data_IF_031429271472
#
_entry.id   IF_031429271472
#
_cell.length_a   1.000
_cell.length_b   1.000
_cell.length_c   1.000
_cell.angle_alpha   90.00
_cell.angle_beta   90.00
_cell.angle_gamma   90.00
#
_symmetry.space_group_name_H-M   'P 1'
#
loop_
_entity.id
_entity.type
_entity.pdbx_description
1 polymer ?
#
# COMPACT_ATOMS: atom_id res chain seq x y z
N UNK A 1 -33.19 45.84 -29.26
CA UNK A 1 -33.13 45.26 -30.78
C UNK A 1 -31.39 44.98 -30.14
N UNK A 2 -30.81 43.74 -29.83
CA UNK A 2 -29.46 43.33 -29.55
C UNK A 2 -29.25 41.76 -29.81
N UNK A 3 -28.99 41.21 -31.54
CA UNK A 3 -28.89 39.83 -31.69
C UNK A 3 -27.68 39.79 -32.02
N UNK A 4 -27.31 38.68 -31.62
CA UNK A 4 -25.72 37.49 -31.67
C UNK A 4 -26.17 36.50 -32.23
N UNK A 5 -25.12 36.10 -32.84
CA UNK A 5 -25.49 34.76 -33.68
C UNK A 5 -24.97 33.45 -32.51
N UNK A 6 -25.89 32.63 -32.92
CA UNK A 6 -25.64 31.03 -32.70
C UNK A 6 -23.99 30.64 -33.66
N UNK A 7 -23.07 30.56 -33.35
CA UNK A 7 -22.22 29.62 -34.41
C UNK A 7 -22.20 28.06 -33.70
N UNK A 8 -22.18 27.32 -34.16
CA UNK A 8 -21.87 25.73 -33.97
C UNK A 8 -20.92 25.73 -34.32
N UNK A 9 -19.85 25.09 -33.44
CA UNK A 9 -18.70 24.56 -34.05
C UNK A 9 -18.90 23.21 -34.41
N UNK A 10 -18.35 22.75 -35.83
CA UNK A 10 -18.28 21.41 -36.24
C UNK A 10 -17.19 20.57 -35.77
N UNK A 11 -17.17 19.19 -35.50
CA UNK A 11 -16.14 18.28 -35.05
C UNK A 11 -15.80 18.06 -36.61
N UNK A 12 -14.16 18.29 -36.26
CA UNK A 12 -13.53 17.72 -37.66
C UNK A 12 -12.79 15.95 -36.89
N UNK A 13 -13.56 15.07 -37.71
CA UNK A 13 -12.71 14.00 -37.03
C UNK A 13 -10.90 13.97 -38.21
N UNK A 14 -10.35 13.92 -37.47
CA UNK A 14 -9.37 13.71 -37.79
C UNK A 14 -8.38 12.40 -37.81
N UNK A 15 -8.69 11.58 -38.55
CA UNK A 15 -8.02 9.99 -38.91
C UNK A 15 -6.69 10.25 -39.00
N UNK A 16 -5.69 9.95 -37.95
CA UNK A 16 -4.07 10.26 -37.97
C UNK A 16 -3.69 8.40 -37.37
N UNK A 17 -3.24 7.56 -38.13
CA UNK A 17 -2.95 5.96 -37.92
C UNK A 17 -1.59 6.35 -36.74
N UNK A 18 -2.17 6.22 -35.23
CA UNK A 18 -1.63 6.09 -34.42
C UNK A 18 -0.76 4.01 -34.57
N UNK A 19 0.62 4.37 -34.69
CA UNK A 19 1.07 2.83 -34.93
C UNK A 19 1.17 2.82 -33.66
N UNK A 20 0.73 2.45 -32.85
CA UNK A 20 1.06 1.07 -31.93
C UNK A 20 2.80 0.57 -31.79
N UNK A 21 4.08 1.28 -31.28
CA UNK A 21 4.88 1.38 -30.73
C UNK A 21 5.01 0.61 -29.28
N UNK A 22 4.82 -0.80 -28.88
CA UNK A 22 4.61 -1.32 -27.76
C UNK A 22 6.17 -1.58 -27.03
N UNK A 23 6.54 -0.51 -26.73
CA UNK A 23 8.02 -0.41 -25.68
C UNK A 23 7.36 0.26 -24.59
N UNK A 24 5.98 0.40 -23.85
CA UNK A 24 5.74 0.65 -22.24
C UNK A 24 6.71 -0.54 -21.48
N UNK A 25 7.81 -0.22 -20.92
CA UNK A 25 7.90 -0.56 -19.83
C UNK A 25 6.99 -0.59 -18.69
N UNK A 26 6.29 -1.85 -17.92
CA UNK A 26 5.42 -1.53 -17.01
C UNK A 26 6.22 -0.57 -15.99
N UNK A 27 5.72 0.66 -15.88
CA UNK A 27 6.12 1.20 -14.71
C UNK A 27 4.88 0.80 -13.55
N UNK A 28 5.88 0.00 -12.99
CA UNK A 28 5.84 -0.37 -11.46
C UNK A 28 5.51 0.98 -10.75
N UNK A 29 3.88 0.55 -10.13
CA UNK A 29 3.62 1.80 -9.77
C UNK A 29 4.96 1.99 -8.98
N UNK A 30 5.53 3.21 -8.84
CA UNK A 30 6.89 4.02 -8.16
C UNK A 30 5.91 3.65 -6.55
N UNK A 31 5.84 2.40 -5.17
CA UNK A 31 5.75 2.93 -4.25
C UNK A 31 6.02 3.72 -3.71
N UNK A 32 5.31 4.90 -3.24
CA UNK A 32 5.90 6.34 -3.14
C UNK A 32 6.50 5.78 -1.80
N UNK A 33 7.62 6.01 -1.54
CA UNK A 33 8.30 5.82 -0.41
C UNK A 33 8.01 6.69 0.80
N UNK A 34 7.57 6.94 1.19
CA UNK A 34 6.90 8.26 2.36
C UNK A 34 8.32 8.97 2.59
N UNK A 35 8.69 10.21 2.96
CA UNK A 35 9.46 11.00 2.74
C UNK A 35 10.26 10.83 3.54
N UNK A 36 9.82 10.08 5.11
CA UNK A 36 10.52 9.63 6.15
C UNK A 36 10.96 8.45 5.68
N UNK A 37 12.12 8.17 5.20
CA UNK A 37 12.59 6.80 5.35
C UNK A 37 13.79 6.96 6.40
N UNK A 38 13.32 6.74 7.38
CA UNK A 38 14.45 6.68 8.52
C UNK A 38 15.49 5.78 8.50
N UNK A 39 16.58 6.41 7.77
CA UNK A 39 18.59 5.78 7.27
C UNK A 39 18.78 5.41 9.02
N UNK A 40 19.29 4.98 9.52
CA UNK A 40 20.09 4.75 10.59
C UNK A 40 22.07 4.85 10.21
N UNK A 41 22.02 6.29 10.47
CA UNK A 41 22.82 6.85 10.18
C UNK A 41 24.30 6.01 10.92
N UNK A 42 24.19 5.90 12.35
CA UNK A 42 25.04 5.66 13.47
C UNK A 42 24.76 3.95 14.15
N UNK A 43 25.72 3.52 13.51
CA UNK A 43 26.90 2.02 13.42
C UNK A 43 27.04 1.68 14.85
N UNK A 44 27.14 2.81 15.82
CA UNK A 44 27.93 2.52 17.29
C UNK A 44 26.61 1.68 18.07
N UNK A 45 25.37 2.05 17.77
CA UNK A 45 24.49 1.87 18.81
C UNK A 45 23.88 0.84 18.81
N UNK A 46 24.28 -0.45 18.25
CA UNK A 46 23.52 -1.90 18.13
C UNK A 46 23.97 -3.14 17.32
N UNK A 47 24.73 -3.92 18.10
CA UNK A 47 25.66 -4.90 18.10
C UNK A 47 24.95 -6.39 17.85
N UNK A 48 23.39 -6.06 17.54
CA UNK A 48 22.72 -7.53 17.49
C UNK A 48 22.88 -8.01 15.35
N UNK A 49 22.97 -6.96 14.71
CA UNK A 49 23.15 -7.50 13.40
C UNK A 49 24.51 -7.84 13.27
N UNK A 50 25.79 -7.94 13.88
CA UNK A 50 26.54 -8.04 13.94
C UNK A 50 26.49 -10.18 15.03
N UNK A 51 26.19 -10.39 15.54
CA UNK A 51 25.76 -11.35 16.24
C UNK A 51 24.98 -12.46 15.35
N UNK A 52 24.07 -11.62 14.61
CA UNK A 52 22.72 -12.61 13.94
C UNK A 52 22.92 -13.38 12.95
N UNK A 53 24.13 -13.38 12.33
CA UNK A 53 24.69 -14.25 11.65
C UNK A 53 23.53 -13.88 10.26
N UNK A 54 22.92 -12.92 10.21
CA UNK A 54 22.43 -12.58 8.89
C UNK A 54 23.47 -12.13 7.69
N UNK A 55 22.26 -11.91 6.74
CA UNK A 55 23.37 -11.78 5.60
C UNK A 55 23.65 -9.68 5.92
N UNK A 56 24.69 -9.65 5.09
CA UNK A 56 25.02 -8.07 5.34
C UNK A 56 24.06 -6.90 4.11
N UNK A 57 23.66 -7.53 2.97
CA UNK A 57 22.92 -7.07 2.28
C UNK A 57 21.11 -6.83 2.98
N UNK A 58 21.11 -7.27 4.20
CA UNK A 58 19.86 -6.45 4.71
C UNK A 58 20.20 -5.55 5.60
N UNK A 59 21.34 -5.49 5.92
CA UNK A 59 21.68 -4.47 7.05
C UNK A 59 22.64 -2.96 6.50
N UNK A 60 22.88 -3.11 5.08
CA UNK A 60 23.20 -2.05 4.51
C UNK A 60 22.38 -1.23 3.86
N UNK A 61 22.62 -0.34 4.20
CA UNK A 61 21.67 1.12 4.22
C UNK A 61 21.26 1.11 2.96
N UNK A 62 19.92 1.41 2.79
CA UNK A 62 19.64 1.36 1.18
C UNK A 62 19.38 -0.10 -0.07
N UNK A 63 19.53 -0.50 0.91
CA UNK A 63 19.59 -1.97 0.04
C UNK A 63 18.22 -2.81 0.18
N UNK A 64 17.64 -2.92 1.37
CA UNK A 64 16.33 -3.32 2.11
C UNK A 64 15.50 -2.31 2.47
N UNK A 65 14.78 -2.01 2.34
CA UNK A 65 13.44 -0.99 3.00
C UNK A 65 12.35 -1.92 3.94
N UNK A 66 12.67 -1.77 5.58
CA UNK A 66 11.41 -2.22 5.93
C UNK A 66 10.48 -1.47 6.61
N UNK A 67 8.94 -2.26 6.01
CA UNK A 67 7.78 -1.47 6.41
C UNK A 67 6.95 -2.32 8.09
N UNK A 68 7.04 -1.03 8.47
CA UNK A 68 6.22 -1.23 9.67
C UNK A 68 4.44 -0.74 9.98
N UNK A 69 3.81 -1.71 9.51
CA UNK A 69 2.22 -0.91 8.93
C UNK A 69 1.37 -1.80 10.50
N UNK A 70 0.01 -1.49 10.55
CA UNK A 70 -1.33 -2.08 10.94
C UNK A 70 -1.67 -2.62 9.53
N UNK A 71 -1.91 -3.83 9.32
CA UNK A 71 -2.89 -4.01 8.45
C UNK A 71 -4.08 -3.92 8.33
N UNK A 72 -4.82 -3.22 6.85
CA UNK A 72 -5.79 -2.43 6.88
C UNK A 72 -6.72 -3.84 6.62
N UNK A 73 -7.99 -3.37 6.92
CA UNK A 73 -9.37 -4.27 6.91
C UNK A 73 -9.91 -4.45 5.75
N UNK A 74 -9.37 -6.09 5.72
CA UNK A 74 -10.51 -6.29 4.18
C UNK A 74 -11.27 -5.90 4.01
N UNK A 75 -11.87 -5.44 2.77
CA UNK A 75 -13.28 -4.85 2.44
C UNK A 75 -14.17 -5.96 1.71
N UNK A 76 -13.73 -7.50 2.23
CA UNK A 76 -14.69 -8.65 1.74
C UNK A 76 -15.10 -9.50 2.96
N UNK A 77 -14.30 -9.07 4.37
CA UNK A 77 -14.56 -9.25 5.68
C UNK A 77 -15.17 -8.31 6.64
N UNK A 78 -15.65 -8.68 7.86
CA UNK A 78 -16.06 -7.77 8.51
C UNK A 78 -15.87 -8.10 9.93
N UNK A 79 -14.53 -8.82 10.21
CA UNK A 79 -13.80 -8.98 11.71
C UNK A 79 -12.75 -7.53 11.56
N UNK A 80 -11.83 -7.74 12.68
CA UNK A 80 -11.12 -6.93 13.07
C UNK A 80 -9.49 -7.12 13.42
N UNK A 81 -9.33 -8.73 13.64
CA UNK A 81 -8.42 -9.14 14.53
C UNK A 81 -7.16 -9.36 13.89
N UNK A 82 -7.04 -9.56 12.24
CA UNK A 82 -5.79 -8.95 11.71
C UNK A 82 -5.44 -7.94 12.20
N UNK A 83 -6.24 -6.82 12.08
CA UNK A 83 -5.67 -5.30 12.30
C UNK A 83 -5.31 -4.47 13.93
N UNK A 84 -4.72 -5.89 14.62
CA UNK A 84 -5.10 -5.51 16.37
C UNK A 84 -3.43 -5.20 16.23
N UNK A 85 -2.68 -6.37 15.68
CA UNK A 85 -1.25 -6.47 15.86
C UNK A 85 -0.91 -5.30 14.47
N UNK A 86 0.25 -4.93 15.01
CA UNK A 86 1.73 -4.41 14.21
C UNK A 86 2.49 -5.35 13.38
N UNK A 87 2.75 -5.14 11.91
CA UNK A 87 3.61 -5.72 11.48
C UNK A 87 4.91 -5.21 10.58
N UNK A 88 5.87 -6.20 10.94
CA UNK A 88 6.63 -5.88 9.91
C UNK A 88 6.78 -6.71 8.85
N UNK A 89 7.02 -6.09 7.58
CA UNK A 89 7.36 -6.75 6.42
C UNK A 89 8.60 -6.31 5.35
N UNK A 90 9.20 -7.01 4.74
CA UNK A 90 10.58 -6.02 4.38
C UNK A 90 9.60 -5.77 2.43
N UNK A 91 10.26 -5.15 1.72
CA UNK A 91 9.97 -4.11 0.73
C UNK A 91 10.17 -5.41 0.12
N UNK A 92 9.53 -5.34 -1.60
CA UNK A 92 9.42 -6.24 -2.83
C UNK A 92 11.15 -5.21 -3.36
N UNK A 93 11.71 -6.73 -3.61
CA UNK A 93 13.24 -6.70 -4.19
C UNK A 93 13.05 -6.39 -6.07
N UNK A 94 13.13 -5.75 -6.78
CA UNK A 94 13.09 -5.13 -7.97
C UNK A 94 13.44 -6.10 -9.01
N UNK A 95 14.73 -7.09 -8.25
CA UNK A 95 15.42 -8.11 -9.22
C UNK A 95 15.05 -9.66 -8.32
N UNK A 96 14.78 -9.99 -9.01
CA UNK A 96 14.55 -11.48 -8.29
C UNK A 96 13.17 -11.60 -6.97
N UNK A 97 12.35 -10.66 -7.03
CA UNK A 97 11.17 -11.27 -6.25
C UNK A 97 10.33 -12.28 -7.16
N UNK A 98 9.80 -11.79 -8.16
CA UNK A 98 9.59 -13.41 -8.72
C UNK A 98 9.80 -13.42 -10.50
N UNK A 99 9.94 -14.55 -10.66
CA UNK A 99 9.62 -14.82 -12.22
C UNK A 99 9.08 -16.36 -12.71
N UNK A 100 9.00 -16.50 -13.72
CA UNK A 100 7.97 -17.60 -14.14
C UNK A 100 9.33 -18.87 -14.25
N UNK A 101 9.66 -20.39 -14.08
CA UNK A 101 9.99 -21.31 -14.57
C UNK A 101 10.01 -21.49 -15.56
N UNK A 102 10.65 -21.78 -16.28
CA UNK A 102 10.81 -22.38 -17.75
C UNK A 102 10.36 -23.97 -18.04
N UNK A 103 10.05 -24.45 -16.98
CA UNK A 103 9.64 -25.91 -16.99
C UNK A 103 8.58 -26.12 -16.69
N UNK A 104 7.94 -25.57 -15.48
CA UNK A 104 6.68 -25.62 -14.79
C UNK A 104 5.46 -25.07 -14.79
N UNK A 105 6.16 -23.36 -15.29
CA UNK A 105 5.25 -22.33 -15.17
C UNK A 105 5.39 -21.77 -14.07
N UNK A 106 6.14 -22.54 -12.86
CA UNK A 106 5.68 -21.85 -11.37
C UNK A 106 6.35 -20.93 -10.84
N UNK A 107 5.93 -20.02 -9.94
CA UNK A 107 6.33 -18.41 -9.61
C UNK A 107 7.95 -18.87 -8.63
N UNK A 108 9.03 -18.93 -9.18
CA UNK A 108 10.34 -19.08 -8.82
C UNK A 108 10.77 -17.64 -7.94
N UNK A 109 11.58 -17.72 -7.21
CA UNK A 109 12.33 -16.32 -6.34
C UNK A 109 13.42 -16.83 -5.96
N UNK A 110 14.20 -15.55 -5.68
CA UNK A 110 15.57 -15.47 -5.20
C UNK A 110 15.52 -14.74 -3.84
N UNK A 111 14.36 -14.30 -3.55
CA UNK A 111 14.26 -12.87 -2.17
C UNK A 111 13.97 -14.73 -1.02
N UNK A 112 14.79 -14.45 0.11
CA UNK A 112 14.99 -15.48 0.86
C UNK A 112 13.67 -14.87 2.06
N UNK A 113 13.62 -13.53 2.04
CA UNK A 113 12.59 -12.61 3.13
C UNK A 113 11.07 -12.45 2.64
N UNK A 114 10.54 -12.48 1.52
CA UNK A 114 9.65 -12.50 1.12
C UNK A 114 8.36 -13.06 1.43
N UNK A 115 8.75 -14.08 2.03
CA UNK A 115 7.44 -14.45 2.94
C UNK A 115 7.51 -14.17 4.57
N UNK A 116 8.47 -13.89 5.40
CA UNK A 116 9.04 -13.44 6.61
C UNK A 116 8.49 -12.38 6.99
N UNK A 117 7.05 -12.69 7.96
CA UNK A 117 6.51 -11.37 8.51
C UNK A 117 6.31 -11.44 10.10
N UNK A 118 6.78 -10.14 10.50
CA UNK A 118 6.86 -10.27 12.21
C UNK A 118 5.73 -9.58 12.70
N UNK A 119 5.19 -10.22 13.64
CA UNK A 119 3.80 -9.46 14.38
C UNK A 119 4.36 -8.79 15.69
N UNK A 120 4.27 -7.84 15.76
CA UNK A 120 4.37 -6.88 16.79
C UNK A 120 3.03 -6.48 18.29
N UNK A 121 2.87 -6.31 19.42
CA UNK A 121 2.16 -5.47 20.02
C UNK A 121 1.74 -4.61 19.90
N UNK A 122 3.42 -3.63 19.93
CA UNK A 122 3.36 -2.32 20.07
C UNK A 122 4.09 -1.64 19.08
N UNK A 123 4.02 -0.15 18.37
CA UNK A 123 4.48 0.12 17.38
C UNK A 123 6.09 0.58 17.62
N UNK A 124 6.12 0.77 19.02
CA UNK A 124 7.97 0.87 19.28
C UNK A 124 8.65 -0.01 19.42
N UNK A 125 8.14 -1.42 19.98
CA UNK A 125 8.72 -2.77 19.90
C UNK A 125 9.05 -3.15 18.29
N UNK A 126 8.58 -2.56 17.31
CA UNK A 126 8.86 -2.92 15.85
C UNK A 126 9.84 -2.08 15.89
N UNK A 127 9.94 -1.09 15.84
CA UNK A 127 10.49 0.00 15.81
C UNK A 127 12.16 -0.09 16.70
N UNK A 128 12.08 -0.73 17.93
CA UNK A 128 13.60 -0.58 18.46
C UNK A 128 13.99 -2.26 18.06
N UNK A 129 13.07 -2.86 17.54
CA UNK A 129 13.67 -4.54 16.89
C UNK A 129 14.64 -4.15 15.61
N UNK A 130 14.00 -2.82 14.52
CA UNK A 130 14.37 -2.87 13.77
C UNK A 130 15.73 -2.18 14.08
N UNK A 131 15.55 -0.89 14.26
CA UNK A 131 17.28 -0.50 14.76
C UNK A 131 18.23 -1.45 15.59
N UNK A 132 17.81 -2.37 16.27
CA UNK A 132 18.33 -3.03 16.67
C UNK A 132 19.45 -3.99 15.57
N UNK A 133 18.72 -3.98 14.59
CA UNK A 133 19.14 -5.25 13.77
C UNK A 133 20.04 -4.44 12.82
N UNK A 134 19.93 -2.28 12.68
CA UNK A 134 20.58 -2.17 11.88
C UNK A 134 19.51 -1.92 10.08
N UNK A 135 18.32 -2.03 10.41
CA UNK A 135 17.36 -2.16 9.27
C UNK A 135 16.79 -0.87 9.30
N UNK A 136 16.95 -0.38 7.81
CA UNK A 136 16.40 0.55 7.33
C UNK A 136 14.64 0.57 7.18
N UNK A 137 14.07 1.53 7.99
CA UNK A 137 12.18 1.38 7.98
C UNK A 137 11.57 2.66 7.78
N UNK A 138 10.09 2.36 7.40
CA UNK A 138 9.27 3.35 7.50
C UNK A 138 8.17 2.61 8.02
N UNK A 139 7.31 3.80 9.12
CA UNK A 139 6.47 3.52 9.68
C UNK A 139 5.22 4.09 8.84
N UNK A 140 4.29 3.20 8.44
CA UNK A 140 3.10 3.39 7.80
C UNK A 140 1.88 3.82 9.26
N UNK A 141 1.32 4.94 9.28
CA UNK A 141 0.45 4.91 10.56
C UNK A 141 -0.76 4.00 10.29
N UNK A 142 -1.93 3.49 11.24
CA UNK A 142 -2.78 3.25 10.39
C UNK A 142 -4.08 3.82 10.13
N UNK A 143 -4.66 3.41 9.16
CA UNK A 143 -5.66 4.07 8.74
C UNK A 143 -6.82 4.21 9.92
N UNK A 144 -7.39 6.13 10.12
CA UNK A 144 -8.07 6.19 11.07
C UNK A 144 -9.36 5.19 11.15
N UNK A 145 -9.68 4.61 12.60
CA UNK A 145 -10.71 3.99 12.80
C UNK A 145 -12.08 4.39 12.00
N UNK A 146 -13.51 3.85 11.59
CA UNK A 146 -14.63 3.96 11.08
C UNK A 146 -14.85 5.11 12.17
N UNK A 147 -15.43 6.57 11.36
CA UNK A 147 -16.05 6.95 12.13
C UNK A 147 -17.34 6.73 12.96
N UNK A 148 -17.82 6.89 14.08
CA UNK A 148 -18.49 6.37 14.96
C UNK A 148 -19.48 7.37 14.31
N UNK A 149 -21.13 6.95 13.17
CA UNK A 149 -22.32 7.42 13.43
C UNK A 149 -22.64 6.83 14.00
N UNK A 150 -23.75 7.16 14.98
CA UNK A 150 -25.36 6.78 15.40
C UNK A 150 -26.20 6.56 14.31
N UNK A 151 -26.65 5.20 14.76
CA UNK A 151 -27.44 4.33 13.40
C UNK A 151 -28.43 3.80 14.25
N UNK A 152 -29.67 5.27 13.67
CA UNK A 152 -31.13 4.54 14.04
C UNK A 152 -31.91 3.92 13.15
N UNK A 153 -32.41 2.71 13.24
CA UNK A 153 -33.46 1.51 13.01
C UNK A 153 -34.59 2.57 12.38
N UNK A 154 -35.57 3.24 13.18
CA UNK A 154 -36.53 3.97 12.81
C UNK A 154 -36.09 5.25 11.65
N UNK A 155 -34.90 5.49 11.67
CA UNK A 155 -34.98 6.40 10.31
C UNK A 155 -35.07 6.00 9.47
N UNK A 156 -35.56 4.53 9.30
CA UNK A 156 -35.77 4.04 7.95
C UNK A 156 -37.38 4.16 7.27
N UNK A 157 -38.29 5.05 8.53
CA UNK A 157 -39.26 4.42 8.37
C UNK A 157 -40.11 6.24 8.87
N UNK A 158 -39.59 7.15 8.53
CA UNK A 158 -39.32 8.46 8.41
C UNK A 158 -40.60 9.19 7.73
N UNK A 159 -41.71 9.85 8.47
CA UNK A 159 -42.34 10.59 7.32
C UNK A 159 -41.38 11.68 6.70
N UNK A 160 -41.74 11.36 4.90
CA UNK A 160 -41.43 12.47 4.18
C UNK A 160 -42.81 13.83 3.87
N UNK A 161 -42.37 14.73 4.02
CA UNK A 161 -43.55 16.01 3.79
C UNK A 161 -43.86 16.03 2.55
N UNK A 162 -42.52 15.48 1.26
CA UNK A 162 -42.68 16.01 -0.12
C UNK A 162 -42.49 14.37 -0.57
N UNK A 163 -42.14 14.68 -2.26
CA UNK A 163 -41.80 13.33 -2.77
C UNK A 163 -40.77 12.49 -2.65
N UNK A 164 -41.00 11.00 -2.36
CA UNK A 164 -39.93 10.08 -2.07
C UNK A 164 -38.56 10.48 -2.64
N UNK A 165 -37.49 10.36 -1.71
CA UNK A 165 -35.97 10.72 -3.03
C UNK A 165 -35.57 9.28 -3.06
N UNK A 166 -35.92 8.19 -2.52
CA UNK A 166 -35.21 6.73 -2.59
C UNK A 166 -36.80 5.92 -2.38
N UNK A 167 -37.12 4.86 -2.34
CA UNK A 167 -37.32 3.59 -1.90
C UNK A 167 -36.65 2.96 -1.10
N UNK A 168 -36.94 2.97 0.40
CA UNK A 168 -36.20 1.46 1.09
C UNK A 168 -36.50 0.93 0.76
N UNK A 169 -35.99 -0.06 0.26
CA UNK A 169 -35.73 -1.55 -0.01
C UNK A 169 -34.75 -1.59 1.25
N UNK A 170 -35.52 -3.57 1.86
CA UNK A 170 -34.61 -3.97 3.24
C UNK A 170 -33.60 -4.63 2.86
#
# INVERSE_FOLDING_TARGET
>A
MFARAIKTNTFKLAVQGARFNSSATPTVASVEVPEKVKRITDMTTNGKQLISGAPEELSVSGNRLCRIYKEAKPATQNGFENTRMWRLEWDILGKGNRWENDLTGYQSTADYMQATRMNFTQKEEAIRFAESNGWDYYVVEPSKPRRFKPKEYSANFYHSKGPLKHIFTK
#
